data_IF_978671170828
#
_entry.id   IF_978671170828
#
_cell.length_a   1.000
_cell.length_b   1.000
_cell.length_c   1.000
_cell.angle_alpha   90.00
_cell.angle_beta   90.00
_cell.angle_gamma   90.00
#
_symmetry.space_group_name_H-M   'P 1'
#
loop_
_entity.id
_entity.type
_entity.pdbx_description
1 polymer ?
#
# COMPACT_ATOMS: atom_id res chain seq x y z
N UNK A 1 0.69 -10.02 -16.88
CA UNK A 1 1.74 -10.54 -15.42
C UNK A 1 1.91 -11.61 -15.49
N UNK A 2 2.19 -13.08 -15.51
CA UNK A 2 2.36 -14.21 -15.33
C UNK A 2 1.88 -14.15 -13.79
N UNK A 3 1.50 -15.46 -13.46
CA UNK A 3 0.86 -15.54 -11.98
C UNK A 3 2.35 -15.74 -10.80
N UNK A 4 3.11 -16.47 -11.39
CA UNK A 4 4.22 -16.47 -10.12
C UNK A 4 5.03 -15.12 -10.32
N UNK A 5 4.97 -14.21 -10.99
CA UNK A 5 5.65 -12.77 -10.94
C UNK A 5 4.50 -11.81 -10.38
N UNK A 6 3.65 -12.19 -10.64
CA UNK A 6 2.74 -11.10 -9.25
C UNK A 6 2.61 -11.89 -7.88
N UNK A 7 2.41 -13.18 -7.62
CA UNK A 7 2.75 -13.99 -6.17
C UNK A 7 4.27 -13.30 -6.26
N UNK A 8 5.29 -13.15 -6.56
CA UNK A 8 6.35 -12.95 -5.99
C UNK A 8 6.70 -11.33 -5.34
N UNK A 9 5.77 -10.54 -6.32
CA UNK A 9 5.55 -9.25 -5.67
C UNK A 9 5.09 -9.14 -4.49
N UNK A 10 3.38 -9.90 -4.33
CA UNK A 10 2.65 -9.80 -3.75
C UNK A 10 3.04 -10.15 -2.77
N UNK A 11 3.85 -11.44 -2.25
CA UNK A 11 4.58 -12.20 -1.21
C UNK A 11 5.69 -10.79 -0.91
N UNK A 12 6.56 -10.50 -1.46
CA UNK A 12 7.37 -9.25 -1.04
C UNK A 12 6.96 -8.30 -0.18
N UNK A 13 5.60 -7.55 -0.92
CA UNK A 13 5.06 -6.51 -0.46
C UNK A 13 4.33 -7.03 1.25
N UNK A 14 3.80 -8.52 1.06
CA UNK A 14 3.41 -8.87 2.55
C UNK A 14 4.40 -9.35 3.34
N UNK A 15 5.84 -9.49 3.10
CA UNK A 15 6.86 -9.41 3.82
C UNK A 15 7.59 -8.10 4.51
N UNK A 16 7.51 -7.16 3.83
CA UNK A 16 7.85 -5.72 3.80
C UNK A 16 6.79 -5.02 5.17
N UNK A 17 5.23 -5.45 5.05
CA UNK A 17 4.40 -4.78 5.76
C UNK A 17 4.29 -5.74 6.87
N UNK A 18 4.85 -6.99 7.04
CA UNK A 18 5.25 -7.54 8.52
C UNK A 18 6.45 -6.82 9.04
N UNK A 19 7.21 -6.66 8.62
CA UNK A 19 8.76 -5.97 8.95
C UNK A 19 8.44 -4.32 9.32
N UNK A 20 7.34 -4.10 8.75
CA UNK A 20 7.37 -2.90 9.46
C UNK A 20 6.10 -2.61 10.08
N UNK A 21 5.86 -3.62 11.00
CA UNK A 21 4.27 -3.11 11.36
C UNK A 21 4.71 -2.73 12.73
N UNK A 22 5.87 -3.01 13.51
CA UNK A 22 6.43 -1.48 14.66
C UNK A 22 6.37 -0.76 14.23
N UNK A 23 6.43 0.21 12.89
CA UNK A 23 6.20 1.51 13.13
C UNK A 23 4.44 2.07 12.40
N UNK A 24 3.57 1.34 12.27
CA UNK A 24 2.47 1.69 12.47
C UNK A 24 1.75 2.56 13.96
N UNK A 25 0.31 3.24 13.04
CA UNK A 25 0.01 4.64 13.90
C UNK A 25 0.48 5.96 14.23
N UNK A 26 -0.23 6.87 14.50
CA UNK A 26 -0.05 7.71 15.12
C UNK A 26 0.88 8.46 15.84
N UNK A 27 1.36 7.54 17.06
CA UNK A 27 1.66 8.08 17.90
C UNK A 27 3.35 7.16 17.55
N UNK A 28 3.89 6.78 16.79
CA UNK A 28 5.20 6.47 16.74
C UNK A 28 6.49 7.52 15.87
N UNK A 29 7.08 7.20 16.94
CA UNK A 29 8.27 8.55 16.89
C UNK A 29 9.20 8.05 15.80
N UNK A 30 9.09 7.08 15.05
CA UNK A 30 10.01 6.59 13.76
C UNK A 30 10.19 8.01 12.94
N UNK A 31 11.07 7.83 11.21
CA UNK A 31 11.43 8.81 10.74
C UNK A 31 10.09 8.66 9.72
N UNK A 32 9.75 10.08 9.29
CA UNK A 32 8.14 9.86 8.77
C UNK A 32 8.09 8.91 7.13
N UNK A 33 9.45 8.81 6.74
CA UNK A 33 9.62 8.29 4.99
C UNK A 33 9.04 6.61 5.60
N UNK A 34 9.93 6.01 7.30
CA UNK A 34 9.57 4.99 7.40
C UNK A 34 8.06 4.52 7.86
N UNK A 35 7.70 5.58 8.44
CA UNK A 35 6.40 5.37 9.32
C UNK A 35 5.40 5.74 7.51
N UNK A 36 5.36 6.28 6.62
CA UNK A 36 4.75 6.42 5.49
C UNK A 36 5.06 4.86 4.84
N UNK A 37 5.74 4.44 4.54
CA UNK A 37 6.04 3.11 4.23
C UNK A 37 5.67 1.76 4.84
N UNK A 38 4.86 2.06 6.21
CA UNK A 38 4.54 1.35 6.76
C UNK A 38 3.00 1.05 6.38
N UNK A 39 2.33 2.55 6.83
CA UNK A 39 1.28 2.73 6.09
C UNK A 39 1.05 2.32 4.75
N UNK A 40 1.89 2.78 4.07
CA UNK A 40 1.70 2.36 2.15
C UNK A 40 1.45 0.81 2.33
N UNK A 41 2.33 -0.39 2.66
CA UNK A 41 2.56 -1.20 2.91
C UNK A 41 1.45 -1.82 3.48
N UNK A 42 0.24 -1.45 4.68
CA UNK A 42 -0.90 -1.43 5.54
C UNK A 42 -1.52 -1.05 4.37
N UNK A 43 -1.60 0.07 3.62
CA UNK A 43 -3.14 0.07 2.92
C UNK A 43 -3.53 -1.07 1.34
N UNK A 44 -1.62 -1.29 0.81
CA UNK A 44 -1.95 -2.55 -0.30
C UNK A 44 -2.38 -4.03 0.28
N UNK A 45 -1.94 -4.18 1.51
CA UNK A 45 -1.80 -5.69 2.14
C UNK A 45 -3.46 -6.35 0.82
N UNK A 46 -4.64 -6.23 1.55
CA UNK A 46 -5.85 -6.78 1.07
C UNK A 46 -5.39 -7.06 -1.06
N UNK A 47 -5.12 -5.72 -1.20
CA UNK A 47 -4.81 -6.09 -2.53
C UNK A 47 -3.73 -7.02 -3.13
N UNK A 48 -2.38 -6.86 -2.44
CA UNK A 48 -1.35 -7.95 -2.54
C UNK A 48 -1.99 -9.51 -2.10
N UNK A 49 -3.15 -9.99 -1.66
CA UNK A 49 -3.43 -11.01 -0.51
C UNK A 49 -4.70 -11.32 -1.83
N UNK A 50 -5.40 -10.32 -2.76
CA UNK A 50 -6.00 -10.44 -3.58
C UNK A 50 -5.46 -10.89 -4.71
N UNK A 51 -4.21 -10.43 -5.21
CA UNK A 51 -3.77 -11.06 -6.09
C UNK A 51 -3.00 -12.53 -5.98
N UNK A 52 -2.47 -12.94 -4.85
CA UNK A 52 -1.76 -14.28 -4.51
C UNK A 52 -3.04 -15.35 -4.58
N UNK A 53 -4.47 -14.95 -4.23
CA UNK A 53 -5.37 -15.64 -4.13
C UNK A 53 -6.15 -15.88 -5.38
N UNK A 54 -5.94 -15.34 -6.37
CA UNK A 54 -6.43 -15.43 -7.98
C UNK A 54 -7.72 -14.56 -7.60
N UNK A 55 -8.09 -13.94 -6.62
CA UNK A 55 -9.45 -13.35 -6.57
C UNK A 55 -9.39 -11.71 -7.21
N UNK A 56 -10.30 -10.99 -7.22
CA UNK A 56 -10.22 -9.71 -7.83
C UNK A 56 -10.00 -8.67 -6.78
N UNK A 57 -9.04 -7.50 -7.90
CA UNK A 57 -8.32 -6.65 -7.16
C UNK A 57 -9.12 -5.09 -7.50
N UNK A 58 -9.80 -4.79 -6.58
CA UNK A 58 -10.62 -3.02 -6.39
C UNK A 58 -9.04 -2.37 -6.53
N UNK A 59 -8.79 -1.99 -7.50
CA UNK A 59 -8.08 -0.74 -7.46
C UNK A 59 -9.22 0.74 -7.08
N UNK A 60 -10.19 0.92 -6.79
CA UNK A 60 -10.38 1.82 -6.59
C UNK A 60 -10.40 2.44 -4.68
N UNK A 61 -10.98 0.90 -4.31
CA UNK A 61 -10.53 0.66 -3.02
C UNK A 61 -8.90 1.04 -2.52
N UNK A 62 -8.30 0.43 -3.19
CA UNK A 62 -6.70 -0.07 -2.76
C UNK A 62 -6.79 1.36 -2.69
N UNK A 63 -6.62 2.16 -3.70
CA UNK A 63 -6.23 3.94 -3.93
C UNK A 63 -6.73 4.85 -2.83
N UNK A 64 -8.44 4.42 -2.37
CA UNK A 64 -8.86 5.22 -0.99
C UNK A 64 -8.11 4.81 0.10
N UNK A 65 -7.78 3.84 -0.09
CA UNK A 65 -6.71 3.48 1.38
C UNK A 65 -5.50 4.30 1.54
N UNK A 66 -4.77 4.21 0.33
CA UNK A 66 -3.11 5.33 0.49
C UNK A 66 -3.76 6.75 0.39
N UNK A 67 -4.74 7.20 -0.34
CA UNK A 67 -5.43 7.90 0.19
C UNK A 67 -5.95 8.82 2.07
N UNK A 68 -6.22 7.57 2.59
CA UNK A 68 -6.24 7.99 4.21
C UNK A 68 -5.13 7.94 4.81
N UNK A 69 -3.63 7.50 4.53
CA UNK A 69 -2.54 7.62 5.08
C UNK A 69 -2.44 9.30 5.52
N UNK A 70 -3.07 10.09 4.62
CA UNK A 70 -2.91 11.88 4.85
C UNK A 70 -3.44 11.75 6.36
N UNK A 71 -4.60 10.90 6.43
CA UNK A 71 -5.35 12.06 8.37
C UNK A 71 -4.48 10.89 9.33
N UNK A 72 -3.86 9.94 8.93
CA UNK A 72 -2.98 9.48 10.35
C UNK A 72 -1.55 10.12 10.45
N UNK A 73 -1.42 10.71 9.45
CA UNK A 73 0.36 11.33 9.41
C UNK A 73 0.11 12.58 9.04
N UNK A 74 -0.88 12.92 9.00
CA UNK A 74 -0.82 14.70 8.85
C UNK A 74 0.02 15.36 7.32
N UNK A 75 -0.19 14.43 6.13
CA UNK A 75 0.43 14.53 5.52
C UNK A 75 -0.32 14.86 4.06
N UNK A 76 0.23 14.80 2.71
CA UNK A 76 -0.61 15.10 1.42
C UNK A 76 -0.07 13.70 0.40
N UNK A 77 1.25 13.11 1.24
CA UNK A 77 1.85 12.20 0.15
C UNK A 77 1.14 11.07 -0.33
N UNK A 78 -0.19 10.93 0.34
CA UNK A 78 -1.02 9.29 0.13
C UNK A 78 -1.54 10.27 -1.31
N UNK A 79 -2.64 10.83 -1.09
CA UNK A 79 -3.30 11.80 -2.36
C UNK A 79 -2.52 11.55 -3.48
N UNK A 80 -0.95 12.31 -3.44
CA UNK A 80 -0.08 12.68 -4.28
C UNK A 80 0.29 11.53 -4.88
N UNK A 81 0.33 9.98 -4.47
CA UNK A 81 0.73 8.72 -4.84
C UNK A 81 -0.22 8.14 -6.03
N UNK A 82 -1.21 8.17 -4.98
CA UNK A 82 -2.98 7.63 -5.64
C UNK A 82 -3.54 8.10 -6.62
N UNK A 83 -3.22 9.70 -6.72
CA UNK A 83 -3.54 10.36 -8.12
C UNK A 83 -2.60 10.25 -9.44
N UNK A 84 -0.83 10.39 -8.95
CA UNK A 84 0.01 9.89 -9.84
C UNK A 84 -0.43 7.95 -10.23
N UNK A 85 -0.47 7.58 -9.46
CA UNK A 85 -1.06 5.81 -10.01
C UNK A 85 -2.44 5.41 -10.99
N UNK A 86 -3.20 6.69 -10.76
CA UNK A 86 -4.62 6.80 -11.74
C UNK A 86 -4.58 7.18 -12.78
N UNK A 87 -3.51 8.46 -13.51
CA UNK A 87 -2.90 8.37 -14.02
C UNK A 87 -2.28 7.81 -15.09
N UNK A 88 -1.73 6.56 -14.64
CA UNK A 88 -1.06 5.95 -15.53
C UNK A 88 -2.21 5.06 -16.59
N UNK A 89 -3.37 4.80 -16.14
CA UNK A 89 -4.27 3.14 -16.44
C UNK A 89 -5.24 3.36 -17.74
N UNK A 90 -4.44 4.31 -18.12
CA UNK A 90 -5.05 4.44 -19.50
C UNK A 90 -3.72 3.69 -20.77
N UNK A 91 -4.05 2.05 -20.90
CA UNK A 91 -3.55 1.26 -21.51
C UNK A 91 -5.16 0.03 -21.61
#
# INVERSE_FOLDING_TARGET
>A
MNDAQTKLIANALYEIRSLLASYLGSENEAPADIRFAAHLAYALHNAASALTAGISFDLNTALQKVRAIDGILGTRDGRRLADEWTTGSKG
#
